data_IF_679485035638
#
_entry.id   IF_679485035638
#
_cell.length_a   1.000
_cell.length_b   1.000
_cell.length_c   1.000
_cell.angle_alpha   90.00
_cell.angle_beta   90.00
_cell.angle_gamma   90.00
#
_symmetry.space_group_name_H-M   'P 1'
#
loop_
_entity.id
_entity.type
_entity.pdbx_description
1 polymer ?
#
# COMPACT_ATOMS: atom_id res chain seq x y z
N UNK A 1 -11.15 21.30 -7.64
CA UNK A 1 -12.41 20.50 -8.41
C UNK A 1 -12.71 19.37 -8.17
N UNK A 2 -13.50 18.73 -7.84
CA UNK A 2 -13.39 16.84 -7.89
C UNK A 2 -14.14 16.44 -9.21
N UNK A 3 -13.41 15.99 -9.98
CA UNK A 3 -13.81 15.23 -10.98
C UNK A 3 -14.75 14.09 -11.13
N UNK A 4 -16.32 13.94 -11.32
CA UNK A 4 -17.18 12.85 -11.49
C UNK A 4 -16.79 12.19 -12.52
N UNK A 5 -16.51 10.74 -12.00
CA UNK A 5 -16.48 9.80 -13.07
C UNK A 5 -17.55 9.29 -13.49
N UNK A 6 -17.48 9.19 -14.89
CA UNK A 6 -18.56 8.49 -15.70
C UNK A 6 -18.30 6.80 -15.90
N UNK A 7 -19.29 6.18 -16.10
CA UNK A 7 -18.90 4.34 -16.04
C UNK A 7 -17.85 4.04 -17.13
N UNK A 8 -17.57 4.87 -18.15
CA UNK A 8 -16.21 4.02 -18.88
C UNK A 8 -14.49 4.36 -18.13
N UNK A 9 -14.97 5.98 -17.35
CA UNK A 9 -13.70 5.85 -16.47
C UNK A 9 -13.38 4.80 -15.63
N UNK A 10 -14.68 4.57 -14.69
CA UNK A 10 -14.69 3.76 -13.51
C UNK A 10 -14.21 2.43 -14.10
N UNK A 11 -14.28 1.81 -14.72
CA UNK A 11 -14.31 0.24 -15.93
C UNK A 11 -12.69 0.34 -15.87
N UNK A 12 -11.67 1.77 -16.63
CA UNK A 12 -10.47 1.84 -16.71
C UNK A 12 -9.74 1.93 -15.48
N UNK A 13 -10.33 2.52 -14.54
CA UNK A 13 -10.11 2.51 -12.71
C UNK A 13 -10.19 1.33 -12.39
N UNK A 14 -10.78 0.49 -12.65
CA UNK A 14 -10.85 -1.12 -12.13
C UNK A 14 -9.79 -1.53 -12.62
N UNK A 15 -8.92 -1.58 -13.36
CA UNK A 15 -8.74 -2.29 -14.53
C UNK A 15 -6.90 -1.95 -13.72
N UNK A 16 -6.72 -0.68 -13.49
CA UNK A 16 -5.34 -0.10 -13.07
C UNK A 16 -5.63 -1.08 -11.50
N UNK A 17 -6.68 -0.50 -10.53
CA UNK A 17 -6.80 -0.61 -9.58
C UNK A 17 -6.52 -2.96 -9.39
N UNK A 18 -6.93 -3.06 -10.35
CA UNK A 18 -7.10 -4.81 -10.43
C UNK A 18 -5.21 -5.19 -10.68
N UNK A 19 -4.55 -4.53 -10.98
CA UNK A 19 -3.12 -4.90 -11.72
C UNK A 19 -2.37 -4.39 -10.19
N UNK A 20 -2.61 -3.31 -9.79
CA UNK A 20 -2.14 -3.19 -8.48
C UNK A 20 -2.37 -4.14 -7.31
N UNK A 21 -4.18 -4.46 -7.28
CA UNK A 21 -4.21 -5.60 -6.20
C UNK A 21 -3.44 -6.96 -6.52
N UNK A 22 -2.91 -7.30 -7.78
CA UNK A 22 -2.56 -8.37 -7.69
C UNK A 22 -1.16 -8.18 -8.01
N UNK A 23 -0.36 -7.26 -8.03
CA UNK A 23 0.42 -6.87 -7.77
C UNK A 23 1.46 -7.50 -6.52
N UNK A 24 0.72 -6.33 -5.52
CA UNK A 24 0.35 -6.64 -4.08
C UNK A 24 1.03 -8.26 -3.18
N UNK A 25 -0.68 -8.98 -4.10
CA UNK A 25 -0.45 -10.09 -3.80
C UNK A 25 0.71 -11.34 -4.32
N UNK A 26 1.21 -10.53 -5.42
CA UNK A 26 2.85 -11.46 -5.49
C UNK A 26 3.52 -11.12 -4.78
N UNK A 27 3.69 -9.60 -4.83
CA UNK A 27 4.49 -9.35 -3.45
C UNK A 27 5.02 -9.68 -2.33
N UNK A 28 3.58 -10.06 -1.55
CA UNK A 28 3.15 -10.74 -0.29
C UNK A 28 3.97 -12.51 -0.66
N UNK A 29 3.70 -12.96 -1.28
CA UNK A 29 4.38 -14.27 -1.27
C UNK A 29 5.99 -14.29 -1.17
N UNK A 30 6.26 -13.25 -1.63
CA UNK A 30 7.94 -13.08 -1.71
C UNK A 30 8.84 -12.44 -0.55
N UNK A 31 7.95 -12.13 0.86
CA UNK A 31 8.22 -11.41 1.65
C UNK A 31 8.60 -12.30 2.18
N UNK A 32 9.70 -12.56 2.99
CA UNK A 32 10.52 -13.63 3.72
C UNK A 32 11.74 -12.88 4.03
N UNK A 33 12.52 -13.42 5.43
CA UNK A 33 13.80 -12.83 6.01
C UNK A 33 14.83 -13.32 4.56
N UNK A 34 15.70 -12.80 4.53
CA UNK A 34 17.02 -12.96 3.33
C UNK A 34 16.43 -12.26 2.29
N UNK A 35 15.44 -11.90 1.56
CA UNK A 35 15.14 -10.95 0.60
C UNK A 35 15.46 -10.10 0.30
N UNK A 36 15.79 -8.90 -0.55
CA UNK A 36 16.19 -7.63 -0.20
C UNK A 36 14.94 -6.83 -1.18
N UNK A 37 14.70 -5.55 -0.44
CA UNK A 37 13.77 -4.43 -0.70
C UNK A 37 13.85 -4.11 -2.30
N UNK A 38 15.24 -4.16 -3.02
CA UNK A 38 15.52 -3.97 -4.66
C UNK A 38 14.59 -5.42 -5.07
N UNK A 39 15.09 -6.69 -4.83
CA UNK A 39 14.63 -7.65 -5.54
C UNK A 39 12.55 -8.07 -5.37
N UNK A 40 11.87 -7.18 -3.98
CA UNK A 40 10.70 -6.94 -4.70
C UNK A 40 10.59 -5.82 -5.28
N UNK A 41 10.97 -4.64 -5.27
CA UNK A 41 10.78 -3.69 -6.50
C UNK A 41 10.79 -4.53 -7.97
N UNK A 42 11.79 -5.21 -8.26
CA UNK A 42 11.80 -5.54 -9.69
C UNK A 42 10.83 -6.78 -9.68
N UNK A 43 10.21 -7.60 -8.95
CA UNK A 43 9.57 -8.95 -9.13
C UNK A 43 7.52 -7.70 -9.28
N UNK A 44 7.26 -6.70 -8.76
CA UNK A 44 6.39 -5.63 -8.85
C UNK A 44 6.45 -5.24 -10.22
N UNK A 45 7.82 -4.23 -10.39
CA UNK A 45 7.92 -3.92 -12.10
C UNK A 45 7.93 -4.76 -13.02
N UNK A 46 8.30 -5.94 -12.92
CA UNK A 46 8.31 -7.12 -13.99
C UNK A 46 6.95 -7.88 -14.23
N UNK A 47 5.91 -7.55 -13.17
CA UNK A 47 4.44 -7.88 -13.19
C UNK A 47 3.58 -6.79 -13.76
N UNK A 48 3.72 -5.43 -13.51
CA UNK A 48 2.98 -4.02 -13.82
C UNK A 48 3.47 -4.05 -15.27
N UNK A 49 4.82 -4.11 -15.57
CA UNK A 49 5.02 -4.25 -17.58
C UNK A 49 4.57 -4.91 -17.90
N UNK A 50 4.52 -6.47 -17.57
CA UNK A 50 4.12 -7.68 -18.29
C UNK A 50 2.65 -7.47 -18.45
N UNK A 51 1.69 -6.68 -17.44
CA UNK A 51 0.60 -6.53 -17.41
C UNK A 51 -0.10 -5.06 -18.89
N UNK A 52 0.85 -4.76 -19.31
CA UNK A 52 0.89 -3.26 -20.03
C UNK A 52 0.60 -2.13 -19.32
N UNK A 53 1.34 -2.05 -17.77
CA UNK A 53 0.67 -1.09 -17.21
C UNK A 53 2.58 -0.75 -17.12
N UNK A 54 2.46 0.78 -16.84
CA UNK A 54 3.77 1.87 -16.51
C UNK A 54 3.80 1.67 -14.57
N UNK A 55 4.63 1.46 -13.94
CA UNK A 55 4.71 2.14 -12.77
C UNK A 55 4.43 3.52 -12.13
N UNK A 56 3.70 3.37 -11.18
CA UNK A 56 3.12 5.00 -11.16
C UNK A 56 4.21 5.90 -10.82
N UNK A 57 5.30 4.95 -9.35
CA UNK A 57 6.15 6.17 -8.48
C UNK A 57 7.58 6.32 -9.69
N UNK A 58 7.78 5.30 -10.32
CA UNK A 58 9.23 5.24 -10.97
C UNK A 58 9.46 6.40 -11.92
N UNK A 59 10.54 7.25 -11.49
CA UNK A 59 10.93 8.54 -12.66
C UNK A 59 9.66 9.60 -12.29
N UNK A 60 8.71 9.49 -11.07
CA UNK A 60 7.71 10.48 -10.36
C UNK A 60 8.87 11.06 -9.49
N UNK A 61 8.80 12.45 -9.54
CA UNK A 61 9.48 13.85 -8.74
C UNK A 61 11.02 13.01 -8.94
N UNK A 62 11.29 12.30 -9.77
CA UNK A 62 12.83 11.54 -9.44
C UNK A 62 12.75 10.61 -8.68
N UNK A 63 11.84 9.70 -8.45
CA UNK A 63 11.97 8.23 -7.49
C UNK A 63 12.50 7.45 -8.33
N UNK A 64 13.47 6.79 -7.74
CA UNK A 64 13.77 6.10 -8.68
C UNK A 64 13.56 4.14 -8.69
N UNK A 65 12.84 4.22 -7.86
CA UNK A 65 11.74 2.85 -8.07
C UNK A 65 10.67 2.63 -8.06
N UNK A 66 10.15 1.32 -8.49
CA UNK A 66 8.33 1.05 -9.07
C UNK A 66 7.54 0.78 -7.79
N UNK A 67 8.54 0.13 -6.58
CA UNK A 67 7.17 0.56 -5.28
C UNK A 67 8.17 1.25 -3.88
N UNK A 68 7.14 2.39 -3.57
CA UNK A 68 8.14 2.39 -1.94
C UNK A 68 8.34 1.42 -0.94
N UNK A 69 8.60 0.96 -0.53
CA UNK A 69 8.81 0.07 0.60
C UNK A 69 9.60 0.65 1.92
N UNK A 70 8.88 0.60 3.00
CA UNK A 70 9.18 1.36 4.04
C UNK A 70 9.06 0.36 5.04
N UNK A 71 10.44 0.18 6.05
CA UNK A 71 10.66 -1.09 6.65
C UNK A 71 10.57 -0.49 8.18
N UNK A 72 10.08 -0.88 9.46
CA UNK A 72 9.96 -0.81 10.55
C UNK A 72 9.65 0.98 10.68
N UNK A 73 10.66 1.47 11.25
CA UNK A 73 10.43 2.95 11.41
C UNK A 73 9.80 3.78 10.69
N UNK A 74 10.50 3.14 9.16
CA UNK A 74 9.69 4.03 8.01
C UNK A 74 8.74 4.16 7.62
N UNK A 75 7.83 5.50 8.17
CA UNK A 75 6.49 5.43 8.03
C UNK A 75 5.90 5.76 7.06
N UNK A 76 6.42 6.22 5.21
CA UNK A 76 6.29 6.24 4.03
C UNK A 76 7.20 6.46 3.43
N UNK A 77 6.73 6.19 1.88
CA UNK A 77 8.09 6.53 0.62
C UNK A 77 9.71 6.32 0.86
N UNK A 78 9.83 4.62 1.37
CA UNK A 78 11.36 3.97 1.60
C UNK A 78 11.33 3.92 0.32
N UNK A 79 12.68 3.67 0.10
CA UNK A 79 13.51 3.50 -1.55
C UNK A 79 13.89 2.24 -1.46
N UNK A 80 13.34 1.22 -2.09
CA UNK A 80 13.82 -0.18 -2.20
C UNK A 80 15.02 0.08 -2.90
N UNK A 81 16.36 -0.56 -2.22
CA UNK A 81 17.20 -0.90 -1.86
C UNK A 81 18.03 -2.10 -1.47
N UNK A 82 19.45 -2.08 -1.11
CA UNK A 82 20.07 -3.46 -0.76
C UNK A 82 19.52 -3.53 0.90
N UNK A 83 19.15 -3.43 1.17
CA UNK A 83 18.17 -3.52 2.76
C UNK A 83 17.61 -5.22 2.33
N UNK A 84 18.15 -5.59 2.90
CA UNK A 84 17.76 -7.51 3.24
C UNK A 84 17.27 -7.61 4.21
N UNK A 85 15.68 -8.24 4.04
CA UNK A 85 14.44 -8.41 5.09
C UNK A 85 15.21 -9.57 6.36
N UNK A 86 14.64 -9.28 7.54
CA UNK A 86 15.31 -9.85 8.46
C UNK A 86 13.68 -10.92 9.27
N UNK A 87 14.17 -11.81 9.83
CA UNK A 87 12.63 -12.01 10.73
C UNK A 87 12.58 -11.17 11.99
N UNK A 88 11.32 -10.91 11.94
CA UNK A 88 10.50 -9.79 12.79
C UNK A 88 10.27 -8.61 12.46
N UNK A 89 10.94 -8.49 11.26
CA UNK A 89 10.71 -6.98 10.35
C UNK A 89 8.96 -7.02 9.60
N UNK A 90 8.96 -5.55 10.04
CA UNK A 90 7.17 -5.37 9.38
C UNK A 90 7.62 -4.22 8.20
N UNK A 91 7.01 -4.59 6.76
CA UNK A 91 7.09 -3.83 5.74
C UNK A 91 6.17 -3.26 5.62
N UNK A 92 5.87 -1.73 5.22
CA UNK A 92 4.79 -1.62 4.06
C UNK A 92 5.06 -1.19 2.52
N UNK A 93 4.36 -1.94 1.80
CA UNK A 93 4.55 -1.76 0.54
C UNK A 93 3.72 -0.87 -0.19
N UNK A 94 3.40 -0.07 -0.73
CA UNK A 94 3.23 1.09 -1.38
C UNK A 94 3.48 0.40 -2.88
N UNK A 95 2.20 0.35 -3.49
CA UNK A 95 2.40 -0.03 -5.13
C UNK A 95 1.13 0.99 -5.87
N UNK A 96 1.78 1.82 -7.39
CA UNK A 96 1.09 2.37 -8.14
C UNK A 96 1.13 1.92 -9.16
N UNK A 97 -0.18 1.52 -10.52
CA UNK A 97 0.39 1.23 -11.54
C UNK A 97 -0.61 2.14 -12.66
N UNK A 98 -0.03 2.52 -13.74
CA UNK A 98 -0.73 3.56 -14.22
C UNK A 98 -1.14 2.92 -15.74
N UNK A 99 -2.51 2.12 -16.09
CA UNK A 99 -2.69 1.89 -17.26
C UNK A 99 -3.89 2.88 -18.18
N UNK A 100 -4.71 2.84 -19.50
CA UNK A 100 -5.01 3.24 -20.15
C UNK A 100 -5.87 4.85 -19.78
N UNK A 101 -4.69 5.62 -19.12
CA UNK A 101 -5.24 7.03 -18.80
C UNK A 101 -4.99 7.11 -17.12
N UNK A 102 -5.38 6.01 -16.48
CA UNK A 102 -5.84 6.02 -15.00
C UNK A 102 -4.54 5.17 -14.00
N UNK A 103 -4.74 5.87 -12.59
CA UNK A 103 -3.47 5.20 -11.71
C UNK A 103 -4.97 4.23 -10.71
N UNK A 104 -4.26 2.92 -10.39
CA UNK A 104 -4.54 2.33 -9.53
C UNK A 104 -3.58 2.92 -8.08
N UNK A 105 -3.26 2.66 -6.81
CA UNK A 105 -2.64 2.89 -6.23
C UNK A 105 -3.14 2.37 -4.63
N UNK A 106 -2.45 1.56 -3.83
CA UNK A 106 -2.85 1.01 -2.60
C UNK A 106 -1.67 0.47 -1.97
N UNK A 107 -2.05 0.99 -0.35
CA UNK A 107 -0.63 0.05 -0.07
C UNK A 107 -0.96 -1.22 1.20
N UNK A 108 -0.17 -1.84 1.83
CA UNK A 108 -0.09 -2.97 2.70
C UNK A 108 0.55 -3.09 3.30
N UNK A 109 0.20 -3.58 4.81
CA UNK A 109 1.97 -3.82 5.51
C UNK A 109 1.92 -5.51 5.77
N UNK A 110 3.15 -5.94 5.22
CA UNK A 110 3.51 -7.60 5.50
C UNK A 110 4.31 -7.61 6.78
N UNK A 111 4.30 -8.69 7.74
CA UNK A 111 5.15 -9.49 8.42
C UNK A 111 6.08 -10.19 7.78
N UNK A 112 7.06 -9.93 8.04
CA UNK A 112 8.29 -10.70 7.45
C UNK A 112 8.54 -11.98 8.65
N UNK A 113 8.18 -13.10 8.33
CA UNK A 113 8.58 -14.61 8.86
C UNK A 113 7.35 -13.93 10.19
N UNK A 114 8.13 -14.53 11.51
CA UNK A 114 7.17 -14.12 13.13
C UNK A 114 7.75 -13.31 13.28
N UNK A 115 6.64 -11.90 13.62
CA UNK A 115 6.90 -10.55 14.50
C UNK A 115 6.13 -10.61 15.69
N UNK A 116 6.59 -9.57 16.75
CA UNK A 116 5.98 -9.08 18.24
C UNK A 116 5.03 -9.44 17.81
N UNK A 117 4.26 -9.43 19.02
CA UNK A 117 2.49 -9.13 19.59
C UNK A 117 2.60 -7.77 18.94
N UNK A 118 3.59 -6.77 19.44
CA UNK A 118 2.99 -5.64 19.23
C UNK A 118 3.20 -5.49 17.41
N UNK A 119 4.26 -6.01 16.86
CA UNK A 119 4.05 -5.71 15.59
C UNK A 119 2.77 -6.12 15.02
N UNK A 120 2.48 -7.40 15.70
CA UNK A 120 0.59 -7.94 14.72
C UNK A 120 -0.31 -6.59 15.46
N UNK A 121 -0.25 -6.43 16.30
CA UNK A 121 -1.34 -5.85 17.19
C UNK A 121 -1.31 -4.15 16.35
N UNK A 122 0.12 -3.44 15.83
CA UNK A 122 0.02 -2.33 15.06
C UNK A 122 -0.21 -2.54 13.69
N UNK A 123 0.01 -3.73 13.38
CA UNK A 123 -0.80 -4.34 11.86
C UNK A 123 -2.27 -4.07 12.00
N UNK A 124 -2.71 -5.04 12.68
CA UNK A 124 -4.44 -5.15 13.05
C UNK A 124 -5.47 -4.17 13.41
N UNK A 125 -4.64 -3.23 14.03
CA UNK A 125 -5.46 -1.69 14.40
C UNK A 125 -5.21 -0.84 13.38
N UNK A 126 -3.97 -1.12 12.37
CA UNK A 126 -3.89 -0.12 11.15
C UNK A 126 -5.30 -0.58 10.57
N UNK A 127 -5.00 -1.96 10.22
CA UNK A 127 -6.25 -2.01 9.64
C UNK A 127 -7.57 -2.09 8.93
N UNK A 128 -7.81 -2.49 10.62
CA UNK A 128 -9.03 -2.09 11.24
C UNK A 128 -9.76 -0.40 11.40
N UNK A 129 -8.73 0.06 11.70
CA UNK A 129 -9.34 1.80 11.39
C UNK A 129 -9.47 2.03 10.12
N UNK A 130 -8.27 1.54 9.00
CA UNK A 130 -8.70 1.59 7.36
C UNK A 130 -10.48 1.10 6.94
N UNK A 131 -10.30 0.00 7.65
CA UNK A 131 -11.85 -0.28 7.26
C UNK A 131 -13.05 0.47 7.51
N UNK A 132 -12.76 0.88 9.34
CA UNK A 132 -13.56 1.89 9.62
C UNK A 132 -13.66 3.24 8.75
N UNK A 133 -13.08 3.73 8.65
CA UNK A 133 -13.14 5.16 8.24
C UNK A 133 -13.41 5.21 6.43
N UNK A 134 -13.40 3.57 5.68
CA UNK A 134 -13.78 3.32 4.53
C UNK A 134 -15.61 3.40 4.34
N UNK A 135 -16.03 2.95 5.94
CA UNK A 135 -17.34 2.87 6.26
C UNK A 135 -18.30 4.32 6.04
N UNK A 136 -17.47 5.31 6.03
CA UNK A 136 -17.72 6.81 5.80
C UNK A 136 -18.02 7.21 4.30
N UNK A 137 -16.97 6.63 3.23
CA UNK A 137 -16.81 7.14 2.34
C UNK A 137 -18.51 7.08 1.41
N UNK A 138 -19.53 8.20 1.70
CA UNK A 138 -20.68 7.56 1.32
C UNK A 138 -20.68 9.18 0.90
N UNK A 139 -21.67 9.17 0.17
CA UNK A 139 -22.57 10.60 -0.39
C UNK A 139 -23.24 11.20 0.49
N UNK A 140 -23.28 12.59 0.66
CA UNK A 140 -23.37 13.00 1.75
C UNK A 140 -22.28 13.61 2.77
N UNK A 141 -21.52 12.43 3.30
CA UNK A 141 -20.59 12.73 4.34
C UNK A 141 -19.38 13.82 3.75
N UNK A 142 -18.64 14.23 4.67
CA UNK A 142 -17.26 15.31 4.25
C UNK A 142 -16.20 14.36 4.22
N UNK A 143 -14.90 14.79 3.22
CA UNK A 143 -13.44 13.80 3.73
C UNK A 143 -13.31 13.67 5.14
N UNK A 144 -13.34 14.67 5.98
CA UNK A 144 -13.57 15.16 7.42
C UNK A 144 -13.94 13.65 8.05
N UNK A 145 -14.70 13.39 8.08
CA UNK A 145 -15.73 12.23 8.37
C UNK A 145 -14.84 10.52 8.24
N UNK A 146 -13.98 10.88 7.29
CA UNK A 146 -13.79 9.68 7.21
C UNK A 146 -12.19 9.26 7.82
N UNK A 147 -11.32 10.64 8.70
CA UNK A 147 -10.60 11.06 9.16
C UNK A 147 -10.85 11.19 10.31
N UNK A 148 -12.09 11.55 10.84
CA UNK A 148 -12.22 11.55 12.15
C UNK A 148 -12.64 10.07 12.77
N UNK A 149 -12.86 8.84 12.02
CA UNK A 149 -13.46 8.18 11.98
C UNK A 149 -12.42 7.09 12.18
N UNK A 150 -11.50 7.12 11.34
CA UNK A 150 -10.05 6.41 11.45
C UNK A 150 -9.32 6.93 13.18
N UNK A 151 -9.19 7.85 13.48
CA UNK A 151 -8.77 8.56 14.53
C UNK A 151 -9.68 7.93 15.80
N UNK A 152 -10.60 8.11 15.65
CA UNK A 152 -11.04 7.46 16.93
C UNK A 152 -11.13 5.51 16.94
N UNK A 153 -11.13 5.21 15.83
CA UNK A 153 -11.09 3.55 15.95
C UNK A 153 -9.52 3.44 16.63
N UNK A 154 -8.57 4.31 16.22
CA UNK A 154 -7.28 3.94 16.85
C UNK A 154 -6.94 4.36 18.11
N UNK A 155 -7.69 5.07 18.92
CA UNK A 155 -7.99 5.84 19.91
C UNK A 155 -8.67 4.33 21.03
N UNK A 156 -9.54 3.59 20.44
CA UNK A 156 -10.08 2.77 21.06
C UNK A 156 -9.69 1.39 21.36
N UNK A 157 -8.95 1.41 20.08
CA UNK A 157 -8.05 0.41 19.68
C UNK A 157 -7.00 0.16 20.60
N UNK A 158 -6.41 1.48 21.34
CA UNK A 158 -5.46 1.65 22.53
C UNK A 158 -3.80 1.83 22.07
N UNK A 159 -4.02 2.46 20.65
CA UNK A 159 -2.23 2.71 19.94
C UNK A 159 -1.55 3.32 20.37
N UNK A 160 -2.23 4.51 21.49
CA UNK A 160 -1.41 5.05 22.93
C UNK A 160 -0.90 4.08 23.75
N UNK A 161 -0.71 2.88 23.49
CA UNK A 161 -0.27 2.15 24.91
C UNK A 161 0.97 1.16 23.72
N UNK A 162 0.81 1.48 22.55
CA UNK A 162 2.18 0.76 21.85
C UNK A 162 3.05 1.99 21.55
#
# INVERSE_FOLDING_TARGET
MIIIKNDKEIDLMRIAGKIVAETLLLVEKHVKPGITTAELDRIAEEFITKHGAIPSFKGLYGFPASLCISVNEQVVHGIPGGYVLKEGDIISVDCGAHINGFHGDAARTFAVGNISDEAKRLIQVTEESFFKGIEFAKPGNRLTDISHMKYNAMLRLQVSQL
#
